data_IF_281885898818
#
_entry.id   IF_281885898818
#
_cell.length_a   1.000
_cell.length_b   1.000
_cell.length_c   1.000
_cell.angle_alpha   90.00
_cell.angle_beta   90.00
_cell.angle_gamma   90.00
#
_symmetry.space_group_name_H-M   'P 1'
#
loop_
_entity.id
_entity.type
_entity.pdbx_description
1 polymer ?
#
# COMPACT_ATOMS: atom_id res chain seq x y z
N UNK A 1 -5.07 -24.85 38.22
CA UNK A 1 -4.12 -24.17 38.24
C UNK A 1 -2.95 -25.14 37.40
N UNK A 2 -3.05 -25.89 37.30
CA UNK A 2 -2.35 -27.56 36.08
C UNK A 2 -2.60 -27.14 34.63
N UNK A 3 -4.02 -26.53 34.81
CA UNK A 3 -4.79 -26.92 32.71
C UNK A 3 -4.31 -25.90 32.65
N UNK A 4 -4.26 -24.79 34.00
CA UNK A 4 -4.04 -23.41 32.94
C UNK A 4 -2.50 -23.04 32.49
N UNK A 5 -1.67 -23.39 33.14
CA UNK A 5 -0.67 -23.47 33.09
C UNK A 5 0.08 -24.24 31.60
N UNK A 6 -0.62 -25.39 31.58
CA UNK A 6 -0.54 -26.16 30.15
C UNK A 6 -1.03 -25.62 28.74
N UNK A 7 -2.02 -24.93 29.17
CA UNK A 7 -2.73 -24.34 27.90
C UNK A 7 -1.76 -22.95 27.13
N UNK A 8 -1.20 -22.56 28.28
CA UNK A 8 -0.54 -20.86 28.26
C UNK A 8 1.01 -21.43 27.19
N UNK A 9 1.27 -22.85 28.17
CA UNK A 9 3.14 -23.26 27.25
C UNK A 9 2.96 -23.40 26.03
N UNK A 10 1.51 -23.65 25.39
CA UNK A 10 1.23 -24.61 24.43
C UNK A 10 0.90 -23.40 23.12
N UNK A 11 0.25 -22.57 23.77
CA UNK A 11 0.15 -21.05 22.95
C UNK A 11 1.62 -20.83 22.93
N UNK A 12 2.10 -20.32 24.00
CA UNK A 12 4.14 -19.74 23.47
C UNK A 12 4.88 -20.80 22.33
N UNK A 13 4.63 -22.08 22.41
CA UNK A 13 5.05 -22.65 21.69
C UNK A 13 4.78 -22.69 19.74
N UNK A 14 3.45 -22.21 19.92
CA UNK A 14 2.78 -22.35 18.59
C UNK A 14 3.42 -20.99 18.01
N UNK A 15 3.54 -19.69 18.95
CA UNK A 15 3.47 -18.16 18.62
C UNK A 15 5.16 -18.50 17.74
N UNK A 16 5.96 -19.13 18.90
CA UNK A 16 7.58 -19.46 17.92
C UNK A 16 7.84 -20.19 16.98
N UNK A 17 7.12 -20.90 16.88
CA UNK A 17 7.11 -22.34 15.20
C UNK A 17 6.61 -21.16 13.93
N UNK A 18 5.42 -20.37 14.43
CA UNK A 18 4.82 -20.02 12.97
C UNK A 18 6.49 -18.45 12.86
N UNK A 19 6.89 -18.00 13.96
CA UNK A 19 7.89 -16.80 14.25
C UNK A 19 9.18 -17.60 12.98
N UNK A 20 9.60 -18.67 13.45
CA UNK A 20 10.80 -19.16 12.61
C UNK A 20 10.31 -19.84 11.02
N UNK A 21 8.81 -20.10 11.16
CA UNK A 21 9.11 -20.34 9.53
C UNK A 21 8.66 -19.47 8.83
N UNK A 22 8.34 -17.78 9.57
CA UNK A 22 8.83 -16.89 8.74
C UNK A 22 9.45 -16.65 8.15
N UNK A 23 10.66 -16.18 8.78
CA UNK A 23 11.84 -16.10 8.88
C UNK A 23 12.57 -17.30 8.11
N UNK A 24 12.39 -18.10 7.74
CA UNK A 24 12.99 -19.30 7.24
C UNK A 24 12.40 -19.11 5.55
N UNK A 25 10.81 -18.67 5.74
CA UNK A 25 10.25 -18.62 4.18
C UNK A 25 11.05 -17.05 3.22
N UNK A 26 11.57 -15.99 4.29
CA UNK A 26 11.66 -14.80 3.99
C UNK A 26 12.81 -14.96 3.22
N UNK A 27 14.30 -16.05 4.34
CA UNK A 27 15.53 -15.81 3.89
C UNK A 27 15.55 -16.80 2.46
N UNK A 28 14.86 -17.52 2.17
CA UNK A 28 14.77 -18.85 0.80
C UNK A 28 14.08 -17.91 -0.29
N UNK A 29 13.40 -16.37 0.24
CA UNK A 29 12.69 -16.16 -0.91
C UNK A 29 14.14 -15.40 -1.73
N UNK A 30 14.66 -14.31 -0.43
CA UNK A 30 15.56 -13.08 -0.69
C UNK A 30 16.92 -13.97 -1.65
N UNK A 31 16.83 -15.66 -1.31
CA UNK A 31 18.23 -15.84 -1.09
C UNK A 31 17.72 -16.55 -3.15
N UNK A 32 16.57 -17.26 -2.97
CA UNK A 32 16.53 -17.53 -4.36
C UNK A 32 16.23 -16.52 -5.68
N UNK A 33 15.70 -15.06 -5.21
CA UNK A 33 15.83 -14.19 -5.94
C UNK A 33 16.83 -13.11 -6.23
N UNK A 34 18.48 -14.12 -5.36
CA UNK A 34 19.45 -13.16 -5.28
C UNK A 34 19.76 -11.28 -4.47
N UNK A 35 18.34 -11.54 -3.78
CA UNK A 35 18.62 -10.20 -2.99
C UNK A 35 19.38 -9.85 -2.28
N UNK A 36 20.96 -9.01 -2.54
CA UNK A 36 21.31 -8.55 -1.48
C UNK A 36 20.43 -8.03 -0.02
N UNK A 37 20.50 -8.65 0.95
CA UNK A 37 20.29 -8.57 2.33
C UNK A 37 19.94 -7.58 3.10
N UNK A 38 21.22 -7.04 2.95
CA UNK A 38 21.66 -5.60 3.35
C UNK A 38 20.83 -3.88 2.69
N UNK A 39 20.45 -4.56 0.90
CA UNK A 39 19.37 -3.53 0.43
C UNK A 39 18.24 -3.43 0.86
N UNK A 40 18.17 -4.53 1.24
CA UNK A 40 16.71 -4.33 1.65
C UNK A 40 16.12 -3.39 2.75
N UNK A 41 15.21 -2.14 2.31
CA UNK A 41 14.70 -1.50 3.35
C UNK A 41 13.88 -2.48 4.29
N UNK A 42 13.69 -2.87 5.59
CA UNK A 42 13.52 -3.40 6.74
C UNK A 42 11.95 -3.14 7.23
N UNK A 43 11.94 -1.72 7.65
CA UNK A 43 11.11 -1.07 8.26
C UNK A 43 9.62 -0.96 7.02
N UNK A 44 10.03 -0.89 5.53
CA UNK A 44 9.15 -0.74 4.53
C UNK A 44 8.76 -2.51 3.85
N UNK A 45 9.72 -3.23 4.84
CA UNK A 45 9.09 -4.68 4.71
C UNK A 45 7.96 -4.76 4.82
N UNK A 46 6.86 -6.20 4.14
CA UNK A 46 5.69 -6.25 4.51
C UNK A 46 5.08 -7.75 3.95
N UNK A 47 4.53 -8.65 4.65
CA UNK A 47 4.12 -9.65 3.92
C UNK A 47 2.38 -9.82 4.82
N UNK A 48 1.71 -10.55 4.03
CA UNK A 48 0.45 -11.32 4.52
C UNK A 48 -0.04 -12.29 3.45
N UNK A 49 -0.69 -13.32 4.33
CA UNK A 49 -1.31 -14.45 3.54
C UNK A 49 -2.61 -13.61 3.25
N UNK A 50 -3.25 -14.74 1.98
CA UNK A 50 -4.37 -14.01 1.24
C UNK A 50 -5.19 -14.89 1.75
N UNK A 51 -6.32 -13.92 2.65
CA UNK A 51 -7.46 -14.67 3.31
C UNK A 51 -8.47 -15.15 2.64
N UNK A 52 -8.26 -15.24 0.93
CA UNK A 52 -9.44 -16.04 -0.17
C UNK A 52 -8.36 -17.28 -0.27
N UNK A 53 -7.31 -17.51 -0.30
CA UNK A 53 -6.46 -18.33 -1.00
C UNK A 53 -5.05 -18.72 0.65
N UNK A 54 -5.20 -19.47 1.68
CA UNK A 54 -4.74 -19.22 2.52
C UNK A 54 -3.05 -19.93 2.58
N UNK A 55 -3.62 -20.68 1.35
CA UNK A 55 -2.06 -21.25 0.66
C UNK A 55 -0.97 -20.51 0.35
N UNK A 56 -1.07 -18.95 0.13
CA UNK A 56 -0.28 -18.01 -0.76
C UNK A 56 -0.41 -16.49 0.36
N UNK A 57 0.83 -16.78 0.27
CA UNK A 57 1.21 -15.25 1.13
C UNK A 57 1.63 -14.15 -0.03
N UNK A 58 1.41 -12.59 -0.04
CA UNK A 58 2.04 -11.83 -0.71
C UNK A 58 3.19 -11.56 -0.10
N UNK A 59 4.36 -11.22 -0.45
CA UNK A 59 5.95 -10.33 0.40
C UNK A 59 6.55 -9.49 -1.05
N UNK A 60 6.37 -7.91 -0.04
CA UNK A 60 6.90 -6.91 -0.85
C UNK A 60 8.40 -6.66 0.30
N UNK A 61 9.16 -6.88 -0.75
CA UNK A 61 10.69 -5.84 -0.79
C UNK A 61 11.08 -4.95 -1.52
N UNK A 62 11.21 -3.77 -1.13
CA UNK A 62 12.04 -2.22 -1.15
C UNK A 62 13.51 -2.55 -1.38
N UNK A 63 14.10 -2.23 -2.32
CA UNK A 63 15.51 -2.27 -2.62
C UNK A 63 16.07 -0.76 -2.60
N UNK A 64 16.83 -0.99 -1.66
CA UNK A 64 17.27 0.83 -1.31
C UNK A 64 18.43 1.11 -2.15
N UNK A 65 18.46 2.29 -3.02
CA UNK A 65 19.64 3.23 -3.84
C UNK A 65 19.23 3.78 -3.55
N UNK A 66 20.51 4.76 -3.71
CA UNK A 66 20.74 6.12 -3.42
C UNK A 66 21.25 6.21 -1.66
N UNK A 67 21.52 7.77 -0.74
CA UNK A 67 21.64 7.92 0.73
C UNK A 67 19.98 8.25 1.46
N UNK A 68 20.29 9.10 1.91
CA UNK A 68 19.47 9.25 3.52
C UNK A 68 18.18 10.30 2.52
N UNK A 69 19.14 11.04 1.92
CA UNK A 69 18.04 12.21 1.80
C UNK A 69 17.41 12.12 0.50
N UNK A 70 18.02 11.38 -0.51
CA UNK A 70 17.42 10.99 -1.96
C UNK A 70 17.50 9.10 -2.34
N UNK A 71 16.62 8.40 -2.37
CA UNK A 71 16.30 7.42 -2.18
C UNK A 71 15.45 6.80 -3.42
N UNK A 72 15.81 6.16 -3.76
CA UNK A 72 14.85 4.77 -4.74
C UNK A 72 14.86 3.65 -4.58
N UNK A 73 13.73 2.79 -4.94
CA UNK A 73 13.31 1.71 -4.50
C UNK A 73 13.39 0.90 -5.86
N UNK A 74 13.55 0.11 -5.68
CA UNK A 74 13.54 -1.55 -6.97
C UNK A 74 12.19 -2.28 -5.56
N UNK A 75 10.90 -2.33 -6.52
CA UNK A 75 10.15 -3.39 -5.96
C UNK A 75 9.88 -4.77 -6.46
N UNK A 76 10.07 -5.59 -5.33
CA UNK A 76 9.81 -6.83 -5.38
C UNK A 76 8.61 -7.18 -5.14
N UNK A 77 7.43 -7.63 -6.06
CA UNK A 77 5.99 -8.27 -5.28
C UNK A 77 5.84 -9.58 -5.35
N UNK A 78 6.49 -10.70 -4.40
CA UNK A 78 6.17 -12.06 -4.35
C UNK A 78 4.90 -12.57 -3.89
N UNK A 79 4.14 -13.91 -5.04
CA UNK A 79 3.89 -14.37 -4.47
C UNK A 79 4.21 -15.95 -4.07
N UNK A 80 4.29 -15.95 -3.45
CA UNK A 80 4.89 -17.36 -2.62
C UNK A 80 3.43 -18.43 -2.26
N UNK A 81 3.45 -19.65 -2.71
CA UNK A 81 3.04 -20.92 -1.88
C UNK A 81 3.54 -21.15 -0.83
N UNK A 82 2.74 -21.31 0.10
CA UNK A 82 2.97 -22.21 1.65
C UNK A 82 3.45 -23.50 1.56
N UNK A 83 2.31 -24.00 0.79
CA UNK A 83 1.78 -25.42 0.54
C UNK A 83 2.91 -26.26 -0.16
N UNK A 84 3.58 -25.63 -0.96
CA UNK A 84 4.66 -26.46 -1.98
C UNK A 84 5.61 -25.66 -1.91
N UNK A 85 6.34 -24.44 -0.82
CA UNK A 85 7.56 -23.72 -0.65
C UNK A 85 7.93 -23.08 -1.55
N UNK A 86 7.31 -22.37 -2.29
CA UNK A 86 7.99 -22.06 -3.36
C UNK A 86 7.41 -20.59 -3.87
N UNK A 87 8.08 -19.58 -4.74
CA UNK A 87 7.57 -18.86 -5.49
C UNK A 87 6.87 -18.85 -6.66
N UNK A 88 6.16 -18.39 -6.54
CA UNK A 88 4.73 -18.98 -7.71
C UNK A 88 4.26 -18.17 -8.86
N UNK A 89 4.76 -16.67 -8.52
CA UNK A 89 4.81 -15.10 -9.34
C UNK A 89 5.49 -14.40 -8.59
N UNK A 90 6.02 -13.42 -9.39
CA UNK A 90 6.70 -12.08 -9.18
C UNK A 90 6.99 -11.24 -10.02
N UNK A 91 6.69 -9.74 -9.57
CA UNK A 91 6.59 -8.65 -10.29
C UNK A 91 7.79 -7.86 -9.85
N UNK A 92 8.87 -7.34 -10.85
CA UNK A 92 9.54 -6.71 -10.45
C UNK A 92 9.81 -5.29 -11.04
N UNK A 93 9.84 -3.98 -10.57
CA UNK A 93 9.79 -2.39 -10.79
C UNK A 93 11.44 -1.96 -10.86
N UNK A 94 11.64 -1.56 -11.28
CA UNK A 94 13.31 -0.60 -11.37
C UNK A 94 12.77 0.63 -11.06
N UNK A 95 12.93 1.08 -9.76
CA UNK A 95 13.66 2.54 -9.35
C UNK A 95 11.73 2.63 -9.52
N UNK A 96 10.89 2.24 -8.79
CA UNK A 96 9.54 2.03 -8.93
C UNK A 96 8.67 3.10 -7.44
N UNK A 97 9.95 3.32 -6.53
CA UNK A 97 9.34 4.64 -5.62
C UNK A 97 10.70 5.50 -5.66
N UNK A 98 10.52 6.26 -5.02
CA UNK A 98 11.37 7.67 -4.57
C UNK A 98 11.09 7.97 -3.23
N UNK A 99 11.52 8.62 -2.50
CA UNK A 99 11.94 9.04 -0.84
C UNK A 99 12.69 10.05 -0.97
N UNK A 100 12.21 11.37 -0.64
CA UNK A 100 13.10 13.11 -0.53
C UNK A 100 13.08 13.50 0.61
N UNK A 101 12.30 15.11 0.08
CA UNK A 101 11.70 15.68 1.31
C UNK A 101 10.26 15.37 1.35
N UNK A 102 9.64 14.76 0.95
CA UNK A 102 8.73 13.66 1.17
C UNK A 102 8.82 12.27 0.89
N UNK A 103 9.32 11.98 2.32
CA UNK A 103 9.81 10.64 2.64
C UNK A 103 8.30 9.66 2.25
N UNK A 104 9.36 8.19 2.10
CA UNK A 104 8.56 7.05 2.01
C UNK A 104 8.33 6.41 3.33
N UNK A 105 7.55 6.55 4.21
CA UNK A 105 7.00 5.88 5.48
C UNK A 105 6.85 4.45 5.78
N UNK A 106 5.64 4.36 5.02
CA UNK A 106 5.07 2.85 5.19
C UNK A 106 4.36 2.38 3.73
N UNK A 107 5.20 1.00 3.79
CA UNK A 107 4.20 0.10 2.32
C UNK A 107 3.22 -1.17 3.17
N UNK A 108 1.63 -0.25 2.68
CA UNK A 108 0.85 -1.98 3.15
C UNK A 108 0.39 -2.77 2.40
N UNK A 109 0.05 -4.29 2.43
CA UNK A 109 -0.73 -4.92 1.53
C UNK A 109 -2.14 -5.04 1.80
N UNK A 110 -3.12 -4.88 0.56
CA UNK A 110 -4.04 -4.36 1.18
C UNK A 110 -5.14 -5.42 -0.11
N UNK A 111 -5.66 -6.49 0.83
CA UNK A 111 -6.66 -7.76 0.34
C UNK A 111 -7.96 -7.64 0.46
N UNK A 112 -8.82 -6.56 -0.02
CA UNK A 112 -9.86 -5.76 -0.34
C UNK A 112 -10.59 -6.58 -1.60
N UNK A 113 -11.60 -6.84 -1.90
CA UNK A 113 -12.36 -7.61 -2.96
C UNK A 113 -12.19 -6.99 -4.24
N UNK A 114 -10.97 -7.00 -4.75
CA UNK A 114 -10.94 -6.59 -5.96
C UNK A 114 -10.69 -7.28 -7.04
N UNK A 115 -12.31 -7.61 -7.82
CA UNK A 115 -12.40 -8.98 -8.92
C UNK A 115 -12.14 -7.84 -10.16
N UNK A 116 -11.44 -8.01 -10.67
CA UNK A 116 -11.07 -7.29 -12.05
C UNK A 116 -11.58 -8.25 -12.87
N UNK A 117 -11.70 -8.90 -13.33
CA UNK A 117 -12.63 -9.93 -14.11
C UNK A 117 -12.87 -11.49 -13.21
N UNK A 118 -13.57 -12.27 -14.27
CA UNK A 118 -14.39 -13.01 -14.11
C UNK A 118 -13.42 -14.59 -12.90
N UNK A 119 -13.50 -14.36 -11.96
CA UNK A 119 -12.59 -15.43 -10.92
C UNK A 119 -11.48 -15.08 -10.47
N UNK A 120 -11.16 -13.61 -11.21
CA UNK A 120 -9.19 -13.32 -10.77
C UNK A 120 -9.75 -12.07 -10.24
N UNK A 121 -9.18 -12.22 -9.06
CA UNK A 121 -8.95 -11.30 -7.38
C UNK A 121 -7.52 -10.70 -7.80
N UNK A 122 -7.52 -9.64 -7.92
CA UNK A 122 -6.37 -8.45 -7.53
C UNK A 122 -6.29 -8.28 -5.91
N UNK A 123 -5.24 -7.71 -5.66
CA UNK A 123 -4.50 -7.73 -4.26
C UNK A 123 -3.78 -5.63 -4.52
N UNK A 124 -4.15 -5.23 -3.77
CA UNK A 124 -3.45 -3.60 -3.29
C UNK A 124 -2.12 -3.77 -2.66
N UNK A 125 -1.76 -2.57 -3.11
CA UNK A 125 -0.09 -2.30 -2.49
C UNK A 125 -0.45 -0.69 -2.19
N UNK A 126 -0.68 0.01 -0.47
CA UNK A 126 -0.50 1.36 -0.25
C UNK A 126 0.81 1.94 0.02
N UNK A 127 1.27 2.59 -0.66
CA UNK A 127 2.46 3.47 -0.16
C UNK A 127 2.05 4.93 1.17
N UNK A 128 2.72 5.21 1.60
CA UNK A 128 2.29 6.60 2.11
C UNK A 128 3.94 7.27 2.75
N UNK A 129 3.43 8.67 2.36
CA UNK A 129 4.60 9.49 2.14
C UNK A 129 4.34 10.50 3.12
N UNK A 130 5.11 11.36 3.69
CA UNK A 130 4.99 12.49 4.55
C UNK A 130 6.23 13.30 4.80
N UNK A 131 5.95 14.92 4.45
CA UNK A 131 7.45 15.62 4.91
C UNK A 131 7.48 15.97 6.27
N UNK A 132 8.34 15.99 6.84
CA UNK A 132 9.06 16.35 8.23
C UNK A 132 8.21 17.58 8.82
N UNK A 133 7.44 18.32 8.05
CA UNK A 133 7.50 19.50 8.43
C UNK A 133 6.58 19.88 9.36
N UNK A 134 6.76 20.56 10.46
CA UNK A 134 5.25 21.11 11.62
C UNK A 134 4.37 22.29 10.87
N UNK A 135 5.43 23.00 9.99
CA UNK A 135 4.09 24.14 10.07
C UNK A 135 3.59 24.03 8.57
N UNK A 136 4.20 23.57 7.91
CA UNK A 136 4.23 23.13 5.93
C UNK A 136 3.65 21.80 6.23
N UNK A 137 2.82 21.02 6.52
CA UNK A 137 2.67 19.83 6.29
C UNK A 137 2.01 19.25 5.19
N UNK A 138 2.53 17.96 4.92
CA UNK A 138 2.26 17.08 3.56
C UNK A 138 2.53 15.53 3.77
N UNK A 139 1.09 15.40 3.26
CA UNK A 139 1.10 13.45 3.43
C UNK A 139 0.30 13.02 2.01
N UNK A 140 0.68 12.18 1.64
CA UNK A 140 0.15 11.30 0.75
C UNK A 140 0.03 9.50 1.00
N UNK A 141 -1.19 9.32 0.49
CA UNK A 141 -1.28 7.99 -0.15
C UNK A 141 -1.40 7.32 -1.31
N UNK A 142 -0.52 6.86 -1.57
CA UNK A 142 -0.66 6.36 -3.26
C UNK A 142 -1.13 4.47 -3.15
N UNK A 143 -1.66 4.27 -4.22
CA UNK A 143 -2.26 2.57 -4.01
C UNK A 143 -2.52 2.12 -5.66
N UNK A 144 -1.45 0.89 -5.91
CA UNK A 144 -1.45 0.15 -6.71
C UNK A 144 -1.80 -1.14 -6.77
N UNK A 145 -2.31 -1.76 -8.14
CA UNK A 145 -3.42 -3.12 -7.99
C UNK A 145 -2.53 -3.93 -8.65
N UNK A 146 -2.02 -5.03 -8.29
CA UNK A 146 -1.37 -6.24 -8.32
C UNK A 146 -2.42 -7.40 -8.99
N UNK A 147 -2.41 -7.88 -9.91
CA UNK A 147 -3.23 -8.96 -10.92
C UNK A 147 -2.41 -9.85 -10.79
N UNK A 148 -2.37 -11.28 -10.27
CA UNK A 148 -1.94 -12.36 -10.57
C UNK A 148 -2.37 -13.17 -12.05
N UNK A 149 -1.45 -13.09 -13.32
CA UNK A 149 -1.82 -13.76 -14.08
C UNK A 149 -0.81 -14.58 -14.67
N UNK A 150 -1.19 -16.11 -15.21
CA UNK A 150 -0.21 -17.19 -15.53
C UNK A 150 0.65 -17.08 -14.71
N UNK A 151 2.22 -17.42 -15.04
CA UNK A 151 3.11 -17.32 -14.06
C UNK A 151 3.51 -15.84 -13.73
N UNK A 152 3.50 -15.09 -13.41
CA UNK A 152 3.59 -13.42 -13.61
C UNK A 152 2.48 -12.79 -12.68
N UNK A 153 2.96 -11.64 -11.96
CA UNK A 153 2.14 -10.70 -11.40
C UNK A 153 2.09 -9.06 -12.32
N UNK A 154 1.30 -8.65 -12.57
CA UNK A 154 0.75 -7.50 -13.31
C UNK A 154 -0.07 -6.39 -12.76
N UNK A 155 1.05 -5.29 -12.78
CA UNK A 155 0.60 -4.08 -12.23
C UNK A 155 -0.19 -3.44 -12.98
N UNK A 156 -1.70 -3.27 -12.81
CA UNK A 156 -2.97 -2.76 -13.84
C UNK A 156 -3.15 -1.66 -13.22
N UNK A 157 -3.03 -1.35 -12.11
CA UNK A 157 -3.14 0.31 -11.59
C UNK A 157 -1.85 0.78 -10.66
N UNK A 158 -1.03 2.01 -11.38
CA UNK A 158 0.41 2.73 -10.97
C UNK A 158 -0.11 3.95 -9.67
N UNK A 159 0.27 3.74 -8.48
CA UNK A 159 0.55 4.89 -7.64
C UNK A 159 -0.72 5.56 -8.02
N UNK A 160 -1.79 5.38 -8.06
CA UNK A 160 -3.34 6.33 -7.74
C UNK A 160 -3.40 6.90 -6.52
N UNK A 161 -3.14 8.36 -6.34
CA UNK A 161 -3.26 9.13 -5.46
C UNK A 161 -4.63 8.55 -4.65
N UNK A 162 -4.70 8.45 -3.52
CA UNK A 162 -5.97 7.73 -2.71
C UNK A 162 -6.51 9.14 -1.95
N UNK A 163 -5.77 9.29 -1.58
CA UNK A 163 -5.41 10.67 -0.49
C UNK A 163 -4.07 11.46 -0.45
N UNK A 164 -4.46 12.91 -0.35
CA UNK A 164 -3.46 13.77 0.19
C UNK A 164 -4.17 14.96 1.90
N UNK A 165 -2.93 15.51 2.16
CA UNK A 165 -3.67 16.32 3.00
C UNK A 165 -2.00 16.83 3.17
N UNK A 166 -2.73 17.89 2.83
CA UNK A 166 -1.59 19.35 3.20
C UNK A 166 -2.12 20.58 3.96
N UNK A 167 -1.30 21.37 4.25
CA UNK A 167 -1.76 22.40 5.35
C UNK A 167 -0.49 23.31 5.90
N UNK A 168 -0.75 24.63 6.23
CA UNK A 168 0.05 25.66 6.52
C UNK A 168 -0.46 25.71 8.41
N UNK A 169 0.60 25.85 9.54
CA UNK A 169 0.17 26.22 10.74
C UNK A 169 0.91 27.61 11.28
N UNK A 170 0.27 28.59 11.35
CA UNK A 170 1.02 30.23 12.26
C UNK A 170 0.59 29.98 14.05
N UNK A 171 2.05 30.10 14.39
CA UNK A 171 1.58 30.58 15.58
C UNK A 171 1.32 31.94 16.15
N UNK A 172 1.28 33.00 15.32
CA UNK A 172 1.20 34.30 15.20
C UNK A 172 -0.10 34.77 14.28
N UNK A 173 -0.53 33.87 13.64
CA UNK A 173 -1.44 34.49 12.95
C UNK A 173 -2.89 33.27 12.99
N UNK A 174 -4.06 33.54 13.08
CA UNK A 174 -4.73 32.37 12.90
C UNK A 174 -5.51 31.99 11.69
N UNK A 175 -5.59 33.11 10.65
CA UNK A 175 -5.95 33.69 9.03
C UNK A 175 -5.12 32.71 8.29
N UNK A 176 -3.65 32.41 8.67
CA UNK A 176 -3.02 31.55 7.92
C UNK A 176 -2.73 30.28 8.47
N UNK A 177 -3.58 29.61 9.45
CA UNK A 177 -3.67 27.90 9.75
C UNK A 177 -4.79 27.40 8.86
N UNK A 178 -4.43 26.25 7.99
CA UNK A 178 -5.48 25.72 6.91
C UNK A 178 -5.42 24.33 6.71
N UNK A 179 -6.05 23.70 6.18
CA UNK A 179 -5.36 22.61 5.79
C UNK A 179 -6.91 21.97 4.87
N UNK A 180 -6.25 21.39 3.61
CA UNK A 180 -7.13 21.08 2.70
C UNK A 180 -6.80 18.92 2.63
N UNK A 181 -7.84 18.57 2.50
CA UNK A 181 -7.61 17.13 2.45
C UNK A 181 -8.31 16.64 1.27
N UNK A 182 -7.57 15.80 0.74
CA UNK A 182 -7.88 15.09 -0.42
C UNK A 182 -8.54 13.12 -0.54
N UNK A 183 -9.62 12.83 -0.51
CA UNK A 183 -10.04 10.84 -0.24
C UNK A 183 -10.57 10.53 -1.11
N UNK A 184 -9.88 9.33 -1.49
CA UNK A 184 -10.60 8.66 -3.04
C UNK A 184 -11.37 7.40 -2.07
N UNK A 185 -12.52 6.76 -2.65
CA UNK A 185 -12.73 5.34 -2.18
C UNK A 185 -13.39 4.69 -3.29
N UNK A 186 -12.63 3.56 -3.24
CA UNK A 186 -12.52 2.85 -4.34
C UNK A 186 -13.96 1.69 -4.33
N UNK A 187 -14.55 1.33 -5.47
CA UNK A 187 -15.88 0.61 -5.55
C UNK A 187 -15.91 -0.44 -6.82
N UNK A 188 -15.86 -1.62 -6.65
CA UNK A 188 -15.76 -2.46 -7.85
C UNK A 188 -17.24 -1.86 -8.89
N UNK A 189 -17.49 -1.39 -10.19
CA UNK A 189 -18.70 -1.48 -11.24
C UNK A 189 -19.05 -2.57 -11.84
N UNK A 190 -20.11 -2.45 -12.33
CA UNK A 190 -20.60 -3.63 -12.85
C UNK A 190 -20.29 -3.74 -14.28
N UNK A 191 -20.06 -2.32 -14.55
CA UNK A 191 -19.41 -2.06 -16.60
C UNK A 191 -17.95 -2.71 -16.53
N UNK A 192 -18.08 -3.28 -17.52
CA UNK A 192 -16.12 -3.28 -18.38
C UNK A 192 -16.16 -2.52 -19.45
N UNK A 193 -14.87 -2.30 -19.32
CA UNK A 193 -14.06 -1.79 -20.44
C UNK A 193 -12.92 -2.66 -20.72
N UNK A 194 -12.99 -3.25 -21.70
CA UNK A 194 -11.80 -4.29 -22.67
C UNK A 194 -11.75 -5.66 -21.33
N UNK A 195 -12.77 -6.02 -21.21
CA UNK A 195 -13.18 -7.35 -20.37
C UNK A 195 -13.08 -7.54 -19.31
N UNK A 196 -12.56 -5.89 -18.02
CA UNK A 196 -12.16 -5.83 -16.93
C UNK A 196 -13.29 -4.86 -16.03
N UNK A 197 -13.77 -5.16 -15.06
CA UNK A 197 -14.96 -4.34 -14.26
C UNK A 197 -13.79 -3.09 -13.96
N UNK A 198 -14.90 -2.13 -14.45
CA UNK A 198 -14.46 -0.64 -14.23
C UNK A 198 -14.71 -0.61 -12.77
N UNK A 199 -13.39 0.57 -11.99
CA UNK A 199 -13.30 1.07 -10.91
C UNK A 199 -14.25 2.25 -10.65
N UNK A 200 -15.17 2.63 -10.01
CA UNK A 200 -15.86 3.68 -9.60
C UNK A 200 -14.89 4.56 -8.10
N UNK A 201 -14.78 5.50 -8.89
CA UNK A 201 -13.92 6.64 -7.64
C UNK A 201 -15.04 7.37 -7.36
N UNK A 202 -15.40 7.55 -5.61
CA UNK A 202 -15.36 8.71 -5.35
C UNK A 202 -14.62 9.70 -4.55
N UNK A 203 -14.55 10.81 -5.03
CA UNK A 203 -13.47 12.09 -4.55
C UNK A 203 -14.25 12.79 -3.63
N UNK A 204 -13.36 12.85 -2.10
CA UNK A 204 -13.66 14.07 -1.60
C UNK A 204 -13.14 14.88 -1.25
N UNK A 205 -13.34 16.17 -1.39
CA UNK A 205 -11.91 17.21 -1.40
C UNK A 205 -13.15 18.23 0.35
N UNK A 206 -12.19 18.41 1.33
CA UNK A 206 -12.19 19.28 2.68
C UNK A 206 -10.98 20.36 2.59
N UNK A 207 -11.53 21.28 2.49
CA UNK A 207 -11.04 22.37 2.94
C UNK A 207 -11.30 23.12 4.39
N UNK A 208 -10.63 23.25 5.41
CA UNK A 208 -10.29 23.48 6.41
C UNK A 208 -9.50 24.75 6.66
N UNK A 209 -10.13 25.66 7.37
CA UNK A 209 -9.51 27.35 8.30
C UNK A 209 -10.17 27.58 9.01
N UNK A 210 -8.95 28.60 9.91
CA UNK A 210 -9.71 29.57 11.08
C UNK A 210 -9.65 30.72 10.58
N UNK A 211 -11.13 31.05 11.49
CA UNK A 211 -11.65 32.59 11.63
C UNK A 211 -10.04 33.73 11.91
N UNK A 212 -10.38 34.93 12.18
CA UNK A 212 -9.65 35.81 12.55
C UNK A 212 -9.78 35.68 14.18
N UNK A 213 -10.80 34.56 15.09
CA UNK A 213 -10.82 34.78 16.25
C UNK A 213 -10.52 33.03 17.28
N UNK A 214 -9.48 32.35 15.64
CA UNK A 214 -9.03 31.00 15.71
C UNK A 214 -10.14 29.62 15.76
N UNK A 215 -10.98 30.09 15.62
CA UNK A 215 -12.11 28.97 15.09
C UNK A 215 -12.36 28.12 14.26
N UNK A 216 -11.80 27.04 14.44
CA UNK A 216 -12.03 26.12 13.09
C UNK A 216 -12.99 25.88 12.52
N UNK A 217 -12.82 25.45 11.07
CA UNK A 217 -14.35 25.47 10.34
C UNK A 217 -13.86 24.52 8.98
N UNK A 218 -15.03 24.41 8.36
CA UNK A 218 -15.41 23.81 7.19
C UNK A 218 -15.33 24.62 6.00
N UNK A 219 -14.31 25.62 5.41
CA UNK A 219 -14.31 26.24 4.86
C UNK A 219 -15.21 25.99 3.14
N UNK A 220 -14.91 24.75 2.42
CA UNK A 220 -15.06 23.75 1.28
C UNK A 220 -15.00 22.48 1.49
N UNK A 221 -16.38 21.73 0.81
CA UNK A 221 -16.56 20.57 0.78
C UNK A 221 -17.17 20.31 -0.44
N UNK A 222 -16.66 19.68 -1.59
CA UNK A 222 -17.03 18.70 -2.66
C UNK A 222 -16.96 17.31 -2.80
N UNK A 223 -17.49 16.47 -3.63
CA UNK A 223 -17.69 15.18 -4.04
C UNK A 223 -17.79 15.34 -5.48
N UNK A 224 -16.67 14.50 -6.03
CA UNK A 224 -16.66 13.98 -7.01
C UNK A 224 -17.09 12.78 -7.44
N UNK A 225 -17.53 11.52 -8.01
CA UNK A 225 -17.63 10.61 -8.75
C UNK A 225 -16.78 10.41 -10.18
N UNK A 226 -15.55 9.62 -10.21
CA UNK A 226 -14.95 9.47 -12.27
C UNK A 226 -14.48 7.65 -11.99
N UNK A 227 -14.46 7.33 -13.37
CA UNK A 227 -14.71 6.11 -12.85
C UNK A 227 -13.06 5.62 -13.82
N UNK A 228 -12.27 4.43 -13.19
CA UNK A 228 -11.03 4.32 -13.65
C UNK A 228 -11.23 2.77 -14.85
N UNK A 229 -11.06 3.07 -15.64
CA UNK A 229 -11.40 2.18 -16.84
C UNK A 229 -10.02 1.60 -17.89
N UNK A 230 -10.07 0.35 -17.71
CA UNK A 230 -9.13 -0.65 -18.52
C UNK A 230 -8.55 -0.04 -19.65
N UNK A 231 -7.40 0.15 -20.11
CA UNK A 231 -7.12 0.61 -21.34
C UNK A 231 -6.59 -0.42 -22.16
N UNK A 232 -6.29 -1.52 -22.03
CA UNK A 232 -5.83 -2.77 -22.59
C UNK A 232 -4.54 -3.42 -21.96
N UNK A 233 -3.43 -2.05 -20.88
CA UNK A 233 -2.31 -2.36 -20.16
C UNK A 233 -2.84 -1.68 -18.51
N UNK A 234 -3.65 -0.57 -18.15
CA UNK A 234 -3.65 -0.58 -17.01
C UNK A 234 -4.62 0.28 -16.61
N UNK A 235 -5.44 0.47 -15.87
CA UNK A 235 -6.41 1.36 -15.69
C UNK A 235 -5.88 3.00 -15.12
N UNK A 236 -6.90 3.85 -15.91
CA UNK A 236 -6.86 4.99 -15.88
C UNK A 236 -8.41 5.80 -16.04
N UNK A 237 -8.18 7.36 -15.13
CA UNK A 237 -9.29 7.81 -15.30
C UNK A 237 -9.10 8.66 -16.46
N UNK A 238 -11.07 8.26 -16.17
CA UNK A 238 -12.07 9.03 -17.86
C UNK A 238 -13.01 9.93 -16.79
#
# INVERSE_FOLDING_TARGET
MKQLFFTFIFLLCSYVVKAQENVQVYNQVIKTLGIPKDKIDKDLYTEKVLPYDTDKKVMVFLIKKGDENKATFDLYVVLYNLLHQRIVQLYKGIDEYHSDAIALENISIDTAKFILTEGVRAFGIWSFYKNGSKVNSYSEETFSLFLPQGNSIKKVLNQYTLSTSSGEWSYDDCERIWSDENQSMFMMDSEKTNGYFNIKNKQTFIGKGTDKDCNEGIMQKSTKTVFLRYNGKEYKEE
#
